data_IF_018506749233
#
_entry.id   IF_018506749233
#
_cell.length_a   1.000
_cell.length_b   1.000
_cell.length_c   1.000
_cell.angle_alpha   90.00
_cell.angle_beta   90.00
_cell.angle_gamma   90.00
#
_symmetry.space_group_name_H-M   'P 1'
#
loop_
_entity.id
_entity.type
_entity.pdbx_description
1 polymer ?
#
# COMPACT_ATOMS: atom_id res chain seq x y z
N UNK A 1 -1.86 3.82 -22.14
CA UNK A 1 -0.21 4.19 -21.90
C UNK A 1 0.41 4.68 -21.02
N UNK A 2 -0.14 5.81 -21.29
CA UNK A 2 0.30 6.96 -20.10
C UNK A 2 0.37 6.95 -18.57
N UNK A 3 -0.39 5.91 -17.88
CA UNK A 3 -0.44 5.31 -16.36
C UNK A 3 0.91 4.78 -16.42
N UNK A 4 1.41 4.31 -17.40
CA UNK A 4 2.82 2.84 -16.95
C UNK A 4 3.94 4.22 -17.24
N UNK A 5 3.96 5.37 -18.11
CA UNK A 5 5.12 6.00 -18.38
C UNK A 5 5.45 7.13 -17.02
N UNK A 6 4.25 7.17 -16.43
CA UNK A 6 3.78 7.64 -15.08
C UNK A 6 4.60 7.23 -13.76
N UNK A 7 4.80 5.80 -14.12
CA UNK A 7 5.37 4.65 -12.88
C UNK A 7 7.01 4.80 -13.12
N UNK A 8 7.43 5.93 -14.47
CA UNK A 8 9.07 6.01 -14.75
C UNK A 8 9.48 6.83 -13.88
N UNK A 9 8.76 7.73 -13.41
CA UNK A 9 9.66 8.77 -12.58
C UNK A 9 10.33 8.46 -11.33
N UNK A 10 11.89 7.83 -11.91
CA UNK A 10 12.85 8.31 -11.31
C UNK A 10 13.38 8.18 -9.79
N UNK A 11 12.76 7.68 -8.48
CA UNK A 11 12.99 8.03 -7.29
C UNK A 11 13.28 5.85 -6.98
N UNK A 12 14.20 5.81 -6.48
CA UNK A 12 14.59 4.22 -6.25
C UNK A 12 13.46 3.62 -5.42
N UNK A 13 13.28 2.61 -5.50
CA UNK A 13 12.38 1.99 -4.27
C UNK A 13 13.05 1.99 -2.86
N UNK A 14 12.13 2.28 -1.76
CA UNK A 14 12.33 2.58 -0.28
C UNK A 14 13.06 0.82 0.43
N UNK A 15 14.12 1.32 0.70
CA UNK A 15 14.42 0.13 1.56
C UNK A 15 13.96 0.42 3.17
N UNK A 16 13.74 1.36 3.72
CA UNK A 16 13.16 1.70 4.91
C UNK A 16 12.03 2.75 5.18
N UNK A 17 11.24 2.68 5.39
CA UNK A 17 10.03 4.02 6.00
C UNK A 17 10.11 4.27 7.07
N UNK A 18 9.73 5.13 7.26
CA UNK A 18 9.33 6.10 8.30
C UNK A 18 7.67 5.05 8.84
N UNK A 19 7.22 4.47 9.76
CA UNK A 19 6.04 4.52 9.89
C UNK A 19 5.32 5.81 10.56
N UNK A 20 4.04 6.41 9.94
CA UNK A 20 3.54 7.95 10.50
C UNK A 20 3.18 7.24 11.78
N UNK A 21 2.25 6.43 12.02
CA UNK A 21 1.21 5.94 13.11
C UNK A 21 2.40 5.81 14.16
N UNK A 22 3.47 5.15 14.27
CA UNK A 22 4.29 5.07 15.71
C UNK A 22 5.47 5.35 15.91
N UNK A 23 6.28 6.29 14.62
CA UNK A 23 7.02 6.86 14.59
C UNK A 23 8.42 6.20 14.54
N UNK A 24 8.43 5.06 14.16
CA UNK A 24 9.70 3.86 14.18
C UNK A 24 9.58 4.08 12.23
N UNK A 25 11.15 3.49 12.31
CA UNK A 25 11.21 3.28 10.99
C UNK A 25 11.19 1.47 10.85
N UNK A 26 11.05 1.50 9.62
CA UNK A 26 10.38 -0.33 9.53
C UNK A 26 11.21 -0.05 8.15
N UNK A 27 12.22 -1.71 8.07
CA UNK A 27 12.42 -2.06 7.26
C UNK A 27 11.59 -2.74 6.11
N UNK A 28 11.75 -2.25 4.74
CA UNK A 28 10.84 -2.72 3.49
C UNK A 28 11.28 -4.38 2.90
N UNK A 29 10.56 -5.25 2.29
CA UNK A 29 11.34 -6.23 2.20
C UNK A 29 10.80 -6.20 0.31
N UNK A 30 10.00 -6.01 -0.04
CA UNK A 30 9.23 -5.63 -1.33
C UNK A 30 8.85 -4.63 -1.77
N UNK A 31 8.62 -3.86 -2.77
CA UNK A 31 7.66 -2.48 -3.19
C UNK A 31 7.38 -2.56 -4.62
N UNK A 32 6.58 -1.71 -4.79
CA UNK A 32 5.65 -1.72 -5.99
C UNK A 32 5.29 0.01 -6.13
N UNK A 33 5.38 -0.05 -6.98
CA UNK A 33 5.26 1.92 -7.84
C UNK A 33 3.89 1.50 -7.69
N UNK A 34 3.12 2.48 -7.72
CA UNK A 34 1.40 3.01 -7.11
C UNK A 34 0.43 4.59 -7.66
N UNK A 35 -0.28 4.21 -6.89
CA UNK A 35 -0.94 5.98 -6.69
C UNK A 35 -1.83 5.49 -5.41
N UNK A 36 -1.84 6.38 -4.83
CA UNK A 36 -2.32 6.47 -3.74
C UNK A 36 -3.77 7.62 -3.39
N UNK A 37 -4.89 7.92 -3.18
CA UNK A 37 -5.55 9.24 -3.02
C UNK A 37 -5.62 9.92 -1.97
N UNK A 38 -5.33 10.92 -2.68
CA UNK A 38 -5.15 12.31 -1.43
C UNK A 38 -6.56 13.26 -1.65
N UNK A 39 -6.95 13.79 -0.51
CA UNK A 39 -7.71 14.27 -0.25
C UNK A 39 -8.19 15.97 0.61
N UNK A 40 -8.16 17.03 0.60
CA UNK A 40 -8.45 17.89 1.53
C UNK A 40 -9.32 17.49 2.58
N UNK A 41 -9.43 17.92 3.61
CA UNK A 41 -10.46 17.93 4.97
C UNK A 41 -11.66 17.91 4.51
N UNK A 42 -12.96 16.80 4.78
CA UNK A 42 -13.80 16.90 4.85
C UNK A 42 -13.81 16.04 3.33
N UNK A 43 -12.56 15.42 2.60
CA UNK A 43 -12.48 14.74 1.16
C UNK A 43 -13.04 15.74 -0.01
N UNK A 44 -12.64 16.91 0.32
CA UNK A 44 -12.86 17.55 -0.74
C UNK A 44 -11.80 17.86 -1.83
N UNK A 45 -11.54 18.18 -2.96
CA UNK A 45 -10.93 17.90 -3.94
C UNK A 45 -10.06 16.82 -4.30
N UNK A 46 -10.57 15.49 -4.45
CA UNK A 46 -9.72 14.30 -4.31
C UNK A 46 -8.73 14.15 -5.11
N UNK A 47 -7.92 13.91 -5.58
CA UNK A 47 -6.68 13.91 -6.72
C UNK A 47 -5.77 12.48 -6.47
N UNK A 48 -5.15 12.10 -7.12
CA UNK A 48 -4.19 10.72 -7.58
C UNK A 48 -2.83 10.89 -7.52
N UNK A 49 -2.00 10.67 -6.17
CA UNK A 49 -0.32 11.12 -6.42
C UNK A 49 0.16 9.82 -6.19
N UNK A 50 1.55 9.99 -6.79
CA UNK A 50 2.50 8.98 -6.89
C UNK A 50 2.90 8.67 -5.50
N UNK A 51 3.23 6.87 -5.23
CA UNK A 51 4.05 6.76 -4.43
C UNK A 51 4.02 5.07 -4.32
N UNK A 52 4.48 4.32 -3.46
CA UNK A 52 5.02 3.31 -3.31
C UNK A 52 4.07 2.75 -2.17
N UNK A 53 3.72 1.12 -2.93
CA UNK A 53 2.89 0.48 -2.03
C UNK A 53 4.46 -0.54 -1.50
N UNK A 54 4.81 -0.68 -0.48
CA UNK A 54 5.13 -1.48 0.70
C UNK A 54 4.60 -2.87 1.15
N UNK A 55 5.89 -3.44 1.41
CA UNK A 55 5.76 -4.89 1.91
C UNK A 55 6.62 -4.57 3.29
N UNK A 56 6.18 -4.29 4.53
CA UNK A 56 7.22 -3.91 5.53
C UNK A 56 7.56 -5.63 6.31
N UNK A 57 8.54 -5.48 6.91
CA UNK A 57 9.53 -6.84 8.03
C UNK A 57 8.03 -7.29 8.33
N UNK A 58 7.57 -8.69 8.32
CA UNK A 58 6.86 -9.15 8.99
C UNK A 58 6.54 -8.49 10.38
N UNK A 59 5.74 -9.02 11.53
CA UNK A 59 5.39 -8.61 12.80
C UNK A 59 6.11 -9.70 13.51
N UNK A 60 7.05 -9.74 13.86
CA UNK A 60 7.81 -11.12 14.97
C UNK A 60 6.81 -11.60 15.74
N UNK A 61 5.61 -11.12 15.91
CA UNK A 61 4.42 -11.83 16.92
C UNK A 61 3.85 -12.46 16.83
N UNK A 62 3.47 -12.19 15.49
CA UNK A 62 2.29 -12.68 14.84
C UNK A 62 2.17 -13.85 13.75
N UNK A 63 3.68 -13.17 12.78
CA UNK A 63 3.92 -13.91 11.62
C UNK A 63 2.76 -13.18 10.44
N UNK A 64 2.24 -12.37 10.99
CA UNK A 64 1.28 -11.29 9.56
C UNK A 64 2.43 -10.57 8.67
N UNK A 65 1.56 -10.47 7.41
CA UNK A 65 2.66 -9.64 6.31
C UNK A 65 1.69 -8.06 6.85
N UNK A 66 2.78 -6.90 7.05
CA UNK A 66 1.84 -5.85 6.78
C UNK A 66 2.58 -4.48 5.60
N UNK A 67 1.86 -4.36 5.01
CA UNK A 67 1.93 -3.58 4.22
C UNK A 67 1.78 -2.05 4.76
N UNK A 68 2.22 -1.08 3.86
CA UNK A 68 2.04 0.33 4.04
C UNK A 68 2.29 0.92 2.33
N UNK A 69 1.72 2.38 2.70
CA UNK A 69 2.01 3.29 1.47
C UNK A 69 2.45 4.66 1.62
N UNK A 70 3.49 5.06 0.95
CA UNK A 70 4.99 5.98 1.03
C UNK A 70 4.58 6.55 -0.26
N UNK A 71 3.58 8.20 -0.44
CA UNK A 71 3.25 9.04 -1.24
C UNK A 71 4.76 9.62 -1.71
N UNK A 72 5.15 9.89 -2.71
CA UNK A 72 6.74 10.28 -2.96
C UNK A 72 6.87 11.71 -2.66
N UNK A 73 5.65 12.20 -2.35
CA UNK A 73 6.03 13.95 -1.64
C UNK A 73 6.31 13.74 -0.18
N UNK A 74 6.29 12.38 1.04
CA UNK A 74 6.37 11.90 1.90
C UNK A 74 7.41 10.95 2.28
N UNK A 75 8.28 11.04 3.07
CA UNK A 75 9.06 10.09 3.53
C UNK A 75 8.08 8.71 4.68
N UNK A 76 6.89 9.24 5.02
CA UNK A 76 6.15 8.53 6.19
C UNK A 76 5.52 7.43 5.23
N UNK A 77 5.47 5.91 5.44
CA UNK A 77 4.48 5.16 5.15
C UNK A 77 3.37 5.09 6.06
N UNK A 78 2.01 5.05 5.72
CA UNK A 78 0.60 4.68 6.19
C UNK A 78 0.54 3.40 6.64
N UNK A 79 0.76 2.84 7.14
CA UNK A 79 1.02 1.38 7.45
C UNK A 79 -0.57 1.06 7.11
N UNK A 80 -1.07 -0.08 6.42
CA UNK A 80 -2.46 -0.29 6.35
C UNK A 80 -2.77 -1.50 7.38
N UNK A 81 -3.86 -1.37 7.64
CA UNK A 81 -4.85 -2.35 8.03
C UNK A 81 -5.61 -3.22 7.56
N UNK A 82 -5.80 -4.52 8.08
CA UNK A 82 -6.74 -5.05 7.70
C UNK A 82 -8.19 -4.57 8.18
N UNK A 83 -9.26 -4.73 7.64
CA UNK A 83 -10.70 -4.31 7.66
C UNK A 83 -11.29 -5.22 7.16
N UNK A 84 -12.67 -5.38 7.93
CA UNK A 84 -13.34 -6.41 8.33
C UNK A 84 -14.25 -6.80 6.94
N UNK A 85 -14.45 -5.53 6.19
CA UNK A 85 -15.07 -5.45 4.89
C UNK A 85 -14.48 -6.20 4.12
N UNK A 86 -13.12 -6.60 3.64
CA UNK A 86 -12.24 -7.35 3.22
C UNK A 86 -12.72 -8.69 3.07
N UNK A 87 -12.83 -9.65 4.43
CA UNK A 87 -13.65 -10.63 4.85
C UNK A 87 -14.28 -10.86 4.14
N UNK A 88 -15.15 -9.88 3.24
CA UNK A 88 -16.24 -10.09 2.68
C UNK A 88 -15.80 -9.97 1.36
N UNK A 89 -14.71 -10.05 0.76
CA UNK A 89 -14.27 -9.44 -0.46
C UNK A 89 -14.57 -10.90 -1.14
N UNK A 90 -15.44 -10.59 -2.20
CA UNK A 90 -15.92 -11.84 -3.48
C UNK A 90 -14.51 -12.08 -4.23
N UNK A 91 -13.37 -11.16 -4.23
CA UNK A 91 -12.28 -11.02 -4.80
C UNK A 91 -11.26 -12.17 -4.53
N UNK A 92 -11.13 -11.75 -2.72
CA UNK A 92 -10.63 -12.46 -1.96
C UNK A 92 -10.66 -14.20 -1.56
N UNK A 93 -12.34 -14.42 -1.23
CA UNK A 93 -12.70 -15.32 -1.20
C UNK A 93 -12.93 -16.78 -2.47
N UNK A 94 -12.44 -15.87 -3.68
CA UNK A 94 -12.19 -16.99 -4.89
C UNK A 94 -13.58 -17.30 -5.04
N UNK A 95 -15.02 -16.79 -4.58
CA UNK A 95 -16.83 -16.80 -4.78
C UNK A 95 -16.77 -16.59 -6.02
N UNK A 96 -16.23 -15.95 -6.71
CA UNK A 96 -16.82 -15.72 -8.30
C UNK A 96 -15.92 -16.66 -9.52
N UNK A 97 -15.29 -17.36 -8.75
CA UNK A 97 -14.56 -18.17 -9.54
C UNK A 97 -15.27 -19.89 -9.46
N UNK A 98 -15.20 -20.38 -10.79
CA UNK A 98 -16.15 -21.37 -11.20
C UNK A 98 -15.17 -22.42 -10.41
N UNK A 99 -16.42 -23.90 -9.63
CA UNK A 99 -15.48 -24.58 -8.66
C UNK A 99 -14.55 -25.52 -9.33
N UNK A 100 -14.13 -25.49 -10.45
CA UNK A 100 -13.14 -26.33 -10.38
C UNK A 100 -11.81 -25.27 -11.09
N UNK A 101 -11.79 -24.35 -10.31
CA UNK A 101 -10.89 -22.80 -10.16
C UNK A 101 -10.67 -22.42 -8.87
N UNK A 102 -12.03 -22.80 -7.81
CA UNK A 102 -11.83 -22.33 -6.51
C UNK A 102 -10.14 -22.69 -5.95
#
# INVERSE_FOLDING_TARGET
>A
EEACRALEGGRAAPSIVMNRQSGLQEAVRRSWRGFGTLACPGFSAPSWATGWLVQLQDDAATGDHRFGFMWDRNQDAVVLRWVSAQDTSPFLQRAWLPEDLQ
#
